data_IF_517924998446
#
_entry.id   IF_517924998446
#
_cell.length_a   1.000
_cell.length_b   1.000
_cell.length_c   1.000
_cell.angle_alpha   90.00
_cell.angle_beta   90.00
_cell.angle_gamma   90.00
#
_symmetry.space_group_name_H-M   'P 1'
#
loop_
_entity.id
_entity.type
_entity.pdbx_description
1 polymer ?
#
# COMPACT_ATOMS: atom_id res chain seq x y z
N UNK A 1 12.29 -9.87 -66.28
CA UNK A 1 12.59 -9.01 -64.99
C UNK A 1 11.91 -9.44 -63.62
N UNK A 2 12.54 -10.26 -62.78
CA UNK A 2 12.18 -10.40 -61.09
C UNK A 2 12.44 -9.51 -60.44
N UNK A 3 11.10 -8.76 -60.36
CA UNK A 3 11.07 -7.77 -58.88
C UNK A 3 11.14 -8.60 -57.69
N UNK A 4 12.45 -8.62 -57.03
CA UNK A 4 12.23 -8.86 -55.53
C UNK A 4 11.40 -8.05 -54.33
N UNK A 5 10.50 -8.43 -54.28
CA UNK A 5 9.59 -7.58 -53.11
C UNK A 5 10.33 -8.01 -51.50
N UNK A 6 11.47 -7.34 -51.43
CA UNK A 6 11.88 -7.84 -50.04
C UNK A 6 10.32 -6.84 -49.11
N UNK A 7 10.13 -8.10 -48.50
CA UNK A 7 9.19 -7.76 -47.51
C UNK A 7 9.67 -7.73 -46.36
N UNK A 8 10.28 -6.10 -45.50
CA UNK A 8 10.52 -5.57 -44.65
C UNK A 8 9.54 -6.36 -42.83
N UNK A 9 10.01 -7.21 -42.49
CA UNK A 9 8.59 -7.83 -41.40
C UNK A 9 9.39 -6.90 -40.12
N UNK A 10 8.95 -5.62 -39.84
CA UNK A 10 9.38 -4.78 -38.77
C UNK A 10 8.15 -5.43 -38.00
N UNK A 11 9.10 -6.29 -36.79
CA UNK A 11 8.79 -6.94 -35.57
C UNK A 11 8.98 -5.39 -34.53
N UNK A 12 7.20 -4.80 -34.45
CA UNK A 12 7.12 -3.75 -33.58
C UNK A 12 7.20 -4.86 -31.80
N UNK A 13 8.95 -4.97 -31.09
CA UNK A 13 8.67 -5.34 -29.88
C UNK A 13 7.59 -4.34 -29.13
N UNK A 14 6.46 -4.54 -29.18
CA UNK A 14 5.59 -4.70 -27.78
C UNK A 14 6.06 -4.50 -26.86
N UNK A 15 6.61 -3.53 -26.49
CA UNK A 15 7.42 -3.66 -24.50
C UNK A 15 6.05 -3.62 -24.17
N UNK A 16 5.40 -4.60 -23.96
CA UNK A 16 4.56 -4.34 -22.76
C UNK A 16 5.07 -3.89 -21.29
N UNK A 17 5.01 -2.69 -21.39
CA UNK A 17 5.15 -1.94 -20.29
C UNK A 17 4.39 -2.63 -18.80
N UNK A 18 4.60 -3.11 -18.02
CA UNK A 18 4.17 -3.83 -17.15
C UNK A 18 4.06 -2.71 -16.05
N UNK A 19 2.84 -1.95 -15.73
CA UNK A 19 2.37 -0.80 -14.80
C UNK A 19 3.19 -1.68 -13.16
N UNK A 20 3.77 -1.14 -12.28
CA UNK A 20 4.59 -1.28 -11.41
C UNK A 20 2.80 -0.90 -10.77
N UNK A 21 2.81 -2.02 -9.52
CA UNK A 21 1.35 -1.87 -8.58
C UNK A 21 1.92 -2.03 -7.45
N UNK A 22 1.13 -1.21 -7.03
CA UNK A 22 1.00 -0.81 -5.50
C UNK A 22 0.20 -2.11 -4.71
N UNK A 23 -0.38 -2.97 -5.11
CA UNK A 23 -1.00 -4.33 -4.74
C UNK A 23 0.02 -5.34 -4.76
N UNK A 24 -0.10 -5.85 -3.11
CA UNK A 24 1.02 -6.79 -2.92
C UNK A 24 1.14 -6.61 -1.42
N UNK A 25 2.30 -7.21 -0.81
CA UNK A 25 2.64 -7.86 0.77
C UNK A 25 4.11 -6.98 0.89
N UNK A 26 3.89 -6.08 1.91
CA UNK A 26 4.95 -4.59 2.12
C UNK A 26 5.19 -4.90 3.61
N UNK A 27 6.41 -4.57 4.41
CA UNK A 27 6.49 -4.71 5.16
C UNK A 27 6.75 -3.54 5.74
N UNK A 28 5.77 -3.24 6.55
CA UNK A 28 6.05 -1.65 7.36
C UNK A 28 7.58 -1.86 8.39
N UNK A 29 7.67 0.02 8.52
CA UNK A 29 8.83 0.21 9.02
C UNK A 29 8.59 0.90 10.26
N UNK A 30 9.11 0.86 11.62
CA UNK A 30 8.66 1.92 12.66
C UNK A 30 9.88 2.61 12.54
N UNK A 31 9.47 3.97 12.65
CA UNK A 31 9.95 5.16 12.20
C UNK A 31 11.22 5.82 13.41
N UNK A 32 11.02 5.18 14.55
CA UNK A 32 11.56 5.30 15.45
C UNK A 32 13.05 4.46 15.80
N UNK A 33 12.50 3.04 15.58
CA UNK A 33 13.57 2.11 15.70
C UNK A 33 14.21 1.78 14.31
N UNK A 34 13.54 1.67 13.29
CA UNK A 34 14.19 1.15 11.72
C UNK A 34 13.68 -0.23 11.65
N UNK A 35 12.94 -0.80 12.86
CA UNK A 35 12.48 -2.10 13.19
C UNK A 35 11.31 -2.28 12.42
N UNK A 36 11.78 -3.80 11.45
CA UNK A 36 10.20 -4.25 10.73
C UNK A 36 9.05 -4.72 11.68
N UNK A 37 8.07 -4.34 11.52
CA UNK A 37 6.57 -4.24 12.53
C UNK A 37 5.19 -4.83 12.41
N UNK A 38 5.44 -5.39 11.00
CA UNK A 38 4.11 -5.96 10.55
C UNK A 38 4.73 -6.32 8.92
N UNK A 39 3.44 -7.03 8.34
CA UNK A 39 3.17 -7.59 7.10
C UNK A 39 2.16 -7.21 6.54
N UNK A 40 1.67 -5.87 6.15
CA UNK A 40 0.77 -5.74 5.18
C UNK A 40 0.02 -5.83 3.45
N UNK A 41 -0.85 -6.48 3.07
CA UNK A 41 -1.47 -6.97 2.14
C UNK A 41 -2.48 -5.86 1.60
N UNK A 42 -1.83 -4.87 0.82
CA UNK A 42 -2.69 -4.14 -0.48
C UNK A 42 -3.40 -4.93 -1.31
N UNK A 43 -4.76 -4.81 -1.33
CA UNK A 43 -5.17 -5.74 -2.30
C UNK A 43 -6.52 -4.50 -2.79
N UNK A 44 -6.65 -4.33 -3.84
CA UNK A 44 -8.01 -4.10 -4.64
C UNK A 44 -9.65 -4.68 -4.19
N UNK A 45 -10.90 -4.14 -3.97
CA UNK A 45 -11.83 -4.41 -3.81
C UNK A 45 -13.02 -3.16 -4.43
N UNK A 46 -13.82 -3.67 -5.53
CA UNK A 46 -14.69 -2.95 -5.99
C UNK A 46 -14.17 -1.47 -6.67
N UNK A 47 -12.72 -1.50 -7.18
CA UNK A 47 -11.92 -0.22 -7.86
C UNK A 47 -11.41 0.00 -6.86
N UNK A 48 -11.67 -0.05 -5.11
CA UNK A 48 -10.67 0.71 -4.20
C UNK A 48 -9.47 0.32 -4.13
N UNK A 49 -8.95 1.01 -3.45
CA UNK A 49 -7.23 -0.32 -2.78
C UNK A 49 -7.69 0.14 -1.42
N UNK A 50 -7.46 -1.50 -0.50
CA UNK A 50 -7.37 -1.31 0.94
C UNK A 50 -5.93 -1.76 1.38
N UNK A 51 -5.56 -1.95 2.36
CA UNK A 51 -4.52 -2.73 3.16
C UNK A 51 -5.20 -3.34 4.51
N UNK A 52 -4.69 -4.78 4.86
CA UNK A 52 -5.13 -5.25 5.73
C UNK A 52 -3.50 -6.11 6.35
N UNK A 53 -3.75 -6.36 7.95
CA UNK A 53 -2.48 -6.50 8.49
C UNK A 53 -2.20 -8.22 8.36
N UNK A 54 -0.96 -8.71 7.51
CA UNK A 54 -1.38 -10.53 7.40
C UNK A 54 -0.46 -10.98 8.60
N UNK A 55 0.55 -10.37 9.06
CA UNK A 55 1.36 -10.65 9.88
C UNK A 55 1.89 -9.56 10.97
N UNK A 56 2.38 -9.80 12.04
CA UNK A 56 2.58 -8.84 13.26
C UNK A 56 3.81 -9.42 13.69
N UNK A 57 5.35 -8.90 13.23
CA UNK A 57 6.33 -9.30 13.72
C UNK A 57 6.98 -9.65 14.84
N UNK A 58 6.37 -9.07 15.90
CA UNK A 58 6.74 -9.08 17.23
C UNK A 58 5.64 -10.00 17.85
N UNK A 59 6.46 -10.87 18.81
CA UNK A 59 5.98 -12.14 19.17
C UNK A 59 4.84 -11.59 20.27
N UNK A 60 5.66 -10.71 21.29
CA UNK A 60 5.34 -10.20 22.38
C UNK A 60 3.31 -9.29 22.33
N UNK A 61 3.74 -9.13 20.93
CA UNK A 61 2.42 -8.11 20.33
C UNK A 61 1.28 -8.40 19.19
N UNK A 62 1.60 -9.88 18.95
CA UNK A 62 1.16 -10.86 17.21
C UNK A 62 -0.72 -10.20 17.69
N UNK A 63 -1.06 -11.02 19.04
CA UNK A 63 -2.54 -11.29 19.47
C UNK A 63 -3.16 -9.49 20.57
N UNK A 64 -2.50 -8.95 20.33
CA UNK A 64 -3.44 -7.94 20.57
C UNK A 64 -4.03 -7.05 20.02
N UNK A 65 -5.27 -6.62 20.75
CA UNK A 65 -6.59 -6.40 20.05
C UNK A 65 -6.65 -4.94 19.83
N UNK A 66 -6.99 -4.35 18.60
CA UNK A 66 -7.33 -2.79 18.73
C UNK A 66 -8.59 -2.32 19.92
N UNK A 67 -7.77 -1.81 21.08
CA UNK A 67 -8.42 -1.70 22.46
C UNK A 67 -9.12 0.01 22.01
N UNK A 68 -8.35 1.07 20.98
CA UNK A 68 -8.67 2.20 20.97
C UNK A 68 -9.22 2.08 19.35
N UNK A 69 -9.43 1.65 18.70
CA UNK A 69 -10.05 1.48 17.59
C UNK A 69 -11.56 2.06 17.37
N UNK A 70 -11.85 3.11 16.59
CA UNK A 70 -13.17 3.59 16.55
C UNK A 70 -14.19 2.60 15.95
N UNK A 71 -15.28 2.66 16.45
CA UNK A 71 -16.58 2.17 15.59
C UNK A 71 -16.11 0.63 16.05
N UNK A 72 -16.58 -0.35 14.01
CA UNK A 72 -16.46 -1.67 14.58
C UNK A 72 -15.22 -2.29 14.37
N UNK A 73 -13.90 -1.91 14.29
CA UNK A 73 -12.73 -1.93 14.45
C UNK A 73 -12.15 -2.21 16.34
N UNK A 74 -12.77 -1.05 17.13
CA UNK A 74 -12.88 -1.64 18.39
C UNK A 74 -12.32 -3.13 19.09
N UNK A 75 -11.61 -3.33 19.35
CA UNK A 75 -11.43 -4.94 20.42
C UNK A 75 -11.29 -5.61 19.01
N UNK A 76 -11.07 -5.71 18.07
CA UNK A 76 -10.68 -6.59 16.53
C UNK A 76 -9.41 -6.86 16.89
N UNK A 77 -8.61 -8.27 16.10
CA UNK A 77 -7.24 -7.96 16.70
C UNK A 77 -6.65 -7.41 15.59
N UNK A 78 -5.57 -6.94 15.48
CA UNK A 78 -4.91 -6.32 14.74
C UNK A 78 -3.86 -7.04 13.76
N UNK A 79 -3.82 -8.28 13.99
CA UNK A 79 -3.81 -9.15 12.96
C UNK A 79 -5.01 -9.10 11.74
N UNK A 80 -5.25 -8.97 10.77
CA UNK A 80 -6.22 -9.47 9.99
C UNK A 80 -6.70 -7.94 9.55
N UNK A 81 -6.22 -7.15 10.85
CA UNK A 81 -7.39 -5.05 10.43
C UNK A 81 -7.09 -5.06 9.26
N UNK A 82 -7.97 -4.67 8.91
CA UNK A 82 -7.88 -3.46 7.59
C UNK A 82 -7.27 -2.04 8.12
N UNK A 83 -6.35 -1.11 7.63
CA UNK A 83 -5.55 -0.60 8.20
C UNK A 83 -5.52 0.74 7.29
N UNK A 84 -5.66 0.32 5.85
CA UNK A 84 -5.99 1.15 4.57
C UNK A 84 -7.51 0.85 4.02
N UNK A 85 -8.27 1.65 3.98
CA UNK A 85 -9.57 2.11 4.18
C UNK A 85 -10.14 3.01 2.33
N UNK A 86 -10.07 2.24 1.62
CA UNK A 86 -10.89 2.97 0.21
C UNK A 86 -10.46 3.74 -0.53
N UNK A 87 -8.96 3.67 -0.89
CA UNK A 87 -8.32 4.90 -1.77
C UNK A 87 -8.79 4.70 -3.12
N UNK A 88 -8.78 6.07 -3.92
CA UNK A 88 -8.96 5.78 -5.01
C UNK A 88 -7.96 6.42 -6.07
N UNK A 89 -7.65 5.55 -7.24
CA UNK A 89 -6.88 6.14 -8.10
C UNK A 89 -7.01 7.50 -8.46
N UNK A 90 -5.70 8.25 -8.03
CA UNK A 90 -5.96 9.72 -8.95
C UNK A 90 -4.55 10.09 -9.48
N UNK A 91 -4.11 9.54 -10.64
CA UNK A 91 -2.70 9.99 -11.39
C UNK A 91 -2.27 8.48 -10.87
N UNK A 92 -0.68 8.78 -10.49
CA UNK A 92 0.09 8.03 -9.74
C UNK A 92 -0.28 8.02 -8.31
N UNK A 93 -0.86 8.33 -7.60
CA UNK A 93 -1.10 8.45 -6.50
C UNK A 93 -2.87 7.58 -6.34
N UNK A 94 -2.77 7.06 -5.34
CA UNK A 94 -4.29 6.79 -4.58
C UNK A 94 -4.30 7.26 -3.18
N UNK A 95 -5.59 8.09 -3.05
CA UNK A 95 -5.99 8.99 -1.87
C UNK A 95 -7.39 8.81 -1.84
N UNK A 96 -7.83 9.49 -1.28
CA UNK A 96 -9.33 9.54 -0.84
C UNK A 96 -10.72 8.85 0.01
N UNK A 97 -9.08 8.49 0.99
CA UNK A 97 -9.47 7.24 2.13
C UNK A 97 -8.61 7.45 2.88
N UNK A 98 -8.78 6.50 3.83
CA UNK A 98 -8.41 6.59 5.10
C UNK A 98 -7.72 5.56 5.38
N UNK A 99 -6.35 5.52 6.45
CA UNK A 99 -5.39 4.83 7.12
C UNK A 99 -5.49 4.99 8.47
N UNK A 100 -5.71 3.85 9.38
CA UNK A 100 -6.08 3.59 10.53
C UNK A 100 -4.52 3.03 11.01
N UNK A 101 -4.10 4.04 12.54
CA UNK A 101 -2.94 3.42 13.21
C UNK A 101 -3.42 2.85 14.59
N UNK A 102 -3.51 1.49 14.59
CA UNK A 102 -3.82 0.51 15.67
C UNK A 102 -3.27 0.97 17.20
N UNK A 103 -1.83 1.50 17.03
CA UNK A 103 -1.46 1.97 18.12
C UNK A 103 -2.07 2.86 19.05
N UNK A 104 -2.79 3.85 18.22
CA UNK A 104 -3.54 4.91 19.26
C UNK A 104 -5.06 4.96 18.62
N UNK A 105 -5.53 4.14 17.34
CA UNK A 105 -6.89 4.15 17.62
C UNK A 105 -7.27 5.03 16.58
N UNK A 106 -6.48 6.54 15.71
CA UNK A 106 -6.69 7.36 15.29
C UNK A 106 -6.50 6.98 13.85
N UNK A 107 -7.84 7.59 13.10
CA UNK A 107 -7.80 7.54 11.39
C UNK A 107 -6.84 8.67 11.16
N UNK A 108 -6.38 8.60 9.86
CA UNK A 108 -5.73 10.05 8.99
C UNK A 108 -6.68 9.67 7.54
N UNK A 109 -6.48 10.95 7.12
CA UNK A 109 -6.13 11.06 5.68
C UNK A 109 -4.64 10.15 5.09
N UNK A 110 -5.35 9.66 3.51
CA UNK A 110 -3.75 8.76 3.29
C UNK A 110 -3.53 8.98 1.80
N UNK A 111 -2.37 8.96 1.36
CA UNK A 111 -2.09 9.15 0.49
C UNK A 111 -0.65 8.34 -0.22
N UNK A 112 -1.44 6.91 -0.93
CA UNK A 112 -0.23 6.10 -1.20
C UNK A 112 -0.17 5.97 -2.91
N UNK A 113 1.38 6.17 -2.82
CA UNK A 113 2.22 6.06 -4.11
C UNK A 113 3.42 4.85 -4.05
N UNK A 114 3.94 4.61 -5.17
CA UNK A 114 5.01 3.67 -5.46
C UNK A 114 6.60 4.74 -5.63
N UNK A 115 7.40 4.54 -4.51
CA UNK A 115 8.43 5.41 -4.94
C UNK A 115 9.42 4.59 -5.80
N UNK A 116 9.52 3.46 -5.49
CA UNK A 116 10.03 2.79 -6.90
C UNK A 116 9.50 1.31 -6.98
N UNK A 117 9.46 0.10 -7.72
CA UNK A 117 8.64 -1.02 -7.77
C UNK A 117 8.53 -1.44 -6.43
N UNK A 118 10.14 -1.74 -5.83
CA UNK A 118 9.91 -2.31 -3.91
C UNK A 118 9.76 -1.49 -2.92
N UNK A 119 9.58 -0.29 -2.86
CA UNK A 119 9.16 1.05 -2.24
C UNK A 119 8.00 1.49 -2.24
N UNK A 120 6.96 1.76 -1.20
CA UNK A 120 6.11 2.03 -1.29
C UNK A 120 5.92 3.30 -0.59
N UNK A 121 5.50 4.58 -1.12
CA UNK A 121 5.29 6.06 0.06
C UNK A 121 3.91 5.53 0.66
N UNK A 122 3.67 6.04 2.11
CA UNK A 122 2.81 6.10 2.67
C UNK A 122 2.69 7.23 4.03
N UNK A 123 1.66 8.13 2.69
CA UNK A 123 1.31 9.48 4.01
C UNK A 123 -0.23 9.55 4.71
N UNK A 124 0.38 9.20 6.07
CA UNK A 124 -0.82 9.81 6.69
C UNK A 124 -0.94 11.51 7.48
N UNK A 125 -2.51 12.36 7.29
CA UNK A 125 -2.19 13.60 7.25
C UNK A 125 -3.36 13.86 8.04
N UNK A 126 -3.85 15.05 8.38
CA UNK A 126 -5.19 15.59 9.09
C UNK A 126 -5.07 16.95 8.31
N UNK A 127 -6.45 17.12 8.26
CA UNK A 127 -6.78 18.46 7.36
C UNK A 127 -6.04 18.64 5.78
N UNK A 128 -5.66 19.68 6.05
CA UNK A 128 -4.43 19.72 4.63
C UNK A 128 -3.39 19.05 5.06
N UNK A 129 -2.73 18.75 3.56
CA UNK A 129 -1.90 17.67 3.64
C UNK A 129 -0.38 18.05 3.73
N UNK A 130 -0.15 19.50 4.61
CA UNK A 130 1.17 19.89 5.00
C UNK A 130 1.42 19.45 6.43
N UNK A 131 0.19 19.03 6.97
CA UNK A 131 -0.03 18.06 8.95
C UNK A 131 0.10 17.00 8.29
N UNK A 132 1.59 16.08 8.45
CA UNK A 132 1.17 14.52 8.08
C UNK A 132 2.41 14.13 8.57
N UNK A 133 2.46 12.71 8.05
CA UNK A 133 3.77 11.85 8.44
C UNK A 133 3.96 11.33 7.29
N UNK A 134 4.91 11.14 6.58
CA UNK A 134 5.52 10.09 5.53
C UNK A 134 6.24 8.71 6.09
N UNK A 135 5.70 7.37 5.62
CA UNK A 135 6.75 6.22 6.22
C UNK A 135 6.70 5.68 4.20
N UNK A 136 7.69 4.80 4.94
CA UNK A 136 8.18 4.03 3.53
C UNK A 136 7.97 2.64 3.71
N UNK A 137 7.26 1.80 2.73
CA UNK A 137 7.30 0.27 3.53
C UNK A 137 7.72 -0.34 2.25
N UNK A 138 8.73 -1.68 2.48
CA UNK A 138 9.10 -2.65 1.48
C UNK A 138 8.34 -3.80 0.84
N UNK A 139 8.38 -3.78 -0.26
CA UNK A 139 7.89 -5.20 -0.75
C UNK A 139 8.46 -6.39 -0.24
N UNK A 140 7.86 -7.35 -0.28
CA UNK A 140 8.19 -8.27 0.41
C UNK A 140 7.27 -9.65 -0.37
N UNK A 141 8.94 -10.86 -1.26
CA UNK A 141 8.17 -11.50 -1.99
C UNK A 141 7.51 -12.66 -1.10
#
# INVERSE_FOLDING_TARGET
MKQLITLLFCITAMNSMQSQSVVGKWKTIDDATGEAKSIVEVFSKSGKIYAKVVDVLDPAVKYNLCKQCPGDDKNKPILGLNIIKGLSKDGAEYNSGEILDPKNGKLYKCALSLESKDKLKVRGYIGFSLIGRTQYWYRVN
#
